data_IF_316432619932
#
_entry.id   IF_316432619932
#
_cell.length_a   1.000
_cell.length_b   1.000
_cell.length_c   1.000
_cell.angle_alpha   90.00
_cell.angle_beta   90.00
_cell.angle_gamma   90.00
#
_symmetry.space_group_name_H-M   'P 1'
#
loop_
_entity.id
_entity.type
_entity.pdbx_description
1 polymer ?
#
# COMPACT_ATOMS: atom_id res chain seq x y z
N UNK A 1 -39.45 -58.68 -40.41
CA UNK A 1 -37.69 -57.54 -40.25
C UNK A 1 -37.33 -57.14 -39.37
N UNK A 2 -36.00 -58.27 -38.93
CA UNK A 2 -36.10 -57.52 -37.65
C UNK A 2 -34.74 -56.35 -37.28
N UNK A 3 -35.45 -55.83 -36.02
CA UNK A 3 -34.33 -54.64 -35.94
C UNK A 3 -33.67 -54.95 -34.45
N UNK A 4 -32.45 -54.85 -34.45
CA UNK A 4 -31.60 -55.41 -33.38
C UNK A 4 -31.12 -53.64 -32.79
N UNK A 5 -31.73 -53.79 -31.57
CA UNK A 5 -31.22 -53.07 -30.59
C UNK A 5 -30.45 -53.23 -29.91
N UNK A 6 -28.84 -53.23 -29.86
CA UNK A 6 -27.82 -53.01 -28.77
C UNK A 6 -28.05 -52.09 -28.17
N UNK A 7 -28.51 -52.54 -26.87
CA UNK A 7 -28.42 -51.69 -25.90
C UNK A 7 -26.93 -51.68 -25.23
N UNK A 8 -26.52 -50.92 -24.97
CA UNK A 8 -24.80 -50.38 -24.68
C UNK A 8 -24.91 -50.30 -23.23
N UNK A 9 -24.53 -51.93 -22.04
CA UNK A 9 -24.72 -51.45 -20.77
C UNK A 9 -23.53 -50.31 -20.36
N UNK A 10 -23.53 -49.32 -20.78
CA UNK A 10 -22.44 -48.40 -19.46
C UNK A 10 -22.59 -48.93 -17.88
N UNK A 11 -21.87 -49.48 -17.70
CA UNK A 11 -21.14 -49.57 -16.44
C UNK A 11 -21.34 -48.83 -15.93
N UNK A 12 -21.83 -48.11 -14.40
CA UNK A 12 -21.73 -47.20 -14.13
C UNK A 12 -20.00 -46.78 -13.66
N UNK A 13 -18.88 -45.81 -14.00
CA UNK A 13 -17.72 -45.76 -13.41
C UNK A 13 -17.98 -45.09 -12.02
N UNK A 14 -17.27 -45.97 -10.84
CA UNK A 14 -17.07 -45.78 -9.29
C UNK A 14 -16.43 -44.26 -9.48
N UNK A 15 -17.11 -43.49 -9.21
CA UNK A 15 -16.17 -41.86 -8.64
C UNK A 15 -15.49 -42.28 -7.73
N UNK A 16 -15.56 -42.75 -6.81
CA UNK A 16 -15.11 -43.28 -5.62
C UNK A 16 -14.05 -44.23 -5.88
N UNK A 17 -13.61 -45.42 -6.52
CA UNK A 17 -12.58 -45.57 -7.06
C UNK A 17 -11.55 -44.58 -8.13
N UNK A 18 -12.02 -43.81 -8.73
CA UNK A 18 -11.16 -42.75 -9.42
C UNK A 18 -10.95 -41.58 -8.41
N UNK A 19 -11.80 -41.18 -7.32
CA UNK A 19 -10.79 -40.53 -6.79
C UNK A 19 -10.09 -40.63 -5.21
N UNK A 20 -9.74 -42.15 -5.37
CA UNK A 20 -8.98 -42.79 -4.39
C UNK A 20 -7.90 -42.92 -4.96
N UNK A 21 -7.47 -43.30 -6.53
CA UNK A 21 -6.32 -43.51 -7.40
C UNK A 21 -5.79 -42.30 -7.31
N UNK A 22 -6.44 -41.03 -7.97
CA UNK A 22 -5.85 -40.04 -7.75
C UNK A 22 -5.54 -39.00 -6.63
N UNK A 23 -6.08 -39.46 -5.66
CA UNK A 23 -5.53 -39.46 -4.45
C UNK A 23 -4.54 -39.94 -4.24
N UNK A 24 -3.90 -41.21 -4.11
CA UNK A 24 -2.67 -42.11 -4.19
C UNK A 24 -1.71 -41.87 -4.86
N UNK A 25 -2.23 -41.19 -5.98
CA UNK A 25 -0.69 -40.75 -7.57
C UNK A 25 -0.36 -39.50 -6.70
N UNK A 26 -1.52 -38.50 -6.34
CA UNK A 26 -0.87 -37.14 -5.25
C UNK A 26 -0.36 -37.35 -4.16
N UNK A 27 -0.56 -38.15 -3.60
CA UNK A 27 0.52 -38.69 -2.50
C UNK A 27 2.07 -39.25 -2.67
N UNK A 28 1.99 -40.22 -4.02
CA UNK A 28 3.29 -40.61 -4.62
C UNK A 28 4.05 -39.44 -5.13
N UNK A 29 3.45 -38.60 -5.48
CA UNK A 29 4.07 -37.23 -6.41
C UNK A 29 4.68 -36.14 -4.96
N UNK A 30 4.15 -35.62 -4.15
CA UNK A 30 4.46 -35.36 -3.12
C UNK A 30 5.34 -36.07 -2.24
N UNK A 31 4.97 -37.56 -2.28
CA UNK A 31 6.61 -38.27 -1.67
C UNK A 31 7.66 -38.59 -2.37
N UNK A 32 7.86 -38.02 -3.78
CA UNK A 32 8.71 -37.94 -4.42
C UNK A 32 9.37 -37.03 -4.61
N UNK A 33 8.44 -35.88 -4.31
CA UNK A 33 8.73 -34.07 -4.15
C UNK A 33 10.09 -34.21 -3.26
N UNK A 34 9.23 -34.80 -1.64
CA UNK A 34 10.07 -34.71 -0.36
C UNK A 34 11.75 -35.69 -0.89
N UNK A 35 11.41 -36.58 -1.38
CA UNK A 35 12.65 -37.53 -1.73
C UNK A 35 13.48 -36.54 -2.60
N UNK A 36 12.79 -36.34 -3.73
CA UNK A 36 14.22 -35.04 -4.03
C UNK A 36 14.31 -33.55 -4.01
N UNK A 37 14.10 -33.51 -2.80
CA UNK A 37 14.22 -32.50 -2.31
C UNK A 37 15.58 -32.77 -1.00
N UNK A 38 16.64 -32.65 -1.95
CA UNK A 38 18.07 -33.19 -1.73
C UNK A 38 18.48 -32.12 -0.50
N UNK A 39 18.30 -32.15 0.91
CA UNK A 39 19.12 -31.43 1.92
C UNK A 39 19.44 -30.63 1.17
N UNK A 40 18.57 -29.19 0.98
CA UNK A 40 19.02 -27.77 1.22
C UNK A 40 19.64 -28.11 2.40
N UNK A 41 21.29 -27.82 2.56
CA UNK A 41 21.85 -27.50 3.50
C UNK A 41 21.47 -26.21 4.19
N UNK A 42 21.30 -26.01 5.24
CA UNK A 42 20.97 -24.70 5.85
C UNK A 42 22.27 -24.36 5.70
N UNK A 43 22.73 -23.89 4.75
CA UNK A 43 23.56 -22.71 4.89
C UNK A 43 23.20 -22.07 6.22
N UNK A 44 23.52 -22.22 6.98
CA UNK A 44 23.09 -21.45 8.39
C UNK A 44 23.46 -20.07 7.84
N UNK A 45 22.10 -19.62 8.46
CA UNK A 45 22.14 -18.03 9.32
C UNK A 45 23.47 -17.32 9.23
N UNK A 46 24.94 -17.24 7.83
CA UNK A 46 25.58 -16.28 8.84
C UNK A 46 24.99 -15.06 8.56
N UNK A 47 25.05 -15.34 9.92
CA UNK A 47 24.24 -14.11 10.79
C UNK A 47 25.61 -13.03 11.48
N UNK A 48 26.51 -12.87 10.33
CA UNK A 48 28.02 -11.87 10.23
C UNK A 48 27.26 -10.80 10.40
N UNK A 49 27.43 -9.54 10.35
CA UNK A 49 27.23 -7.99 10.31
C UNK A 49 26.96 -7.64 8.68
N UNK A 50 26.04 -7.54 8.38
CA UNK A 50 26.18 -7.15 7.36
C UNK A 50 27.01 -6.10 6.73
N UNK A 51 28.00 -6.61 5.67
CA UNK A 51 28.47 -5.52 5.32
C UNK A 51 28.78 -4.69 4.96
N UNK A 52 29.10 -3.14 5.17
CA UNK A 52 28.46 -2.10 4.67
C UNK A 52 28.33 -2.35 3.02
N UNK A 53 28.23 -1.45 2.37
CA UNK A 53 28.05 -1.32 0.60
C UNK A 53 29.27 -0.54 0.60
N UNK A 54 30.32 -1.30 -0.43
CA UNK A 54 31.31 -1.01 -0.70
C UNK A 54 31.97 0.29 -1.92
N UNK A 55 30.63 0.31 -2.72
CA UNK A 55 30.28 1.81 -3.46
C UNK A 55 29.18 2.29 -3.48
N UNK A 56 29.39 3.42 -4.33
CA UNK A 56 28.20 4.37 -4.12
C UNK A 56 26.76 3.50 -5.26
N UNK A 57 27.61 2.74 -6.03
CA UNK A 57 26.40 2.17 -6.83
C UNK A 57 26.03 0.65 -6.40
N UNK A 58 26.49 0.04 -5.07
CA UNK A 58 26.33 -0.62 -4.03
C UNK A 58 25.04 -0.34 -3.83
N UNK A 59 25.51 0.63 -2.78
CA UNK A 59 24.55 1.07 -2.27
C UNK A 59 23.24 1.75 -2.46
N UNK A 60 23.16 2.76 -3.37
CA UNK A 60 21.65 2.66 -4.22
C UNK A 60 21.14 1.72 -5.50
N UNK A 61 22.16 0.64 -5.24
CA UNK A 61 21.11 -0.12 -5.35
C UNK A 61 20.54 -1.23 -4.38
N UNK A 62 21.37 -1.39 -3.11
CA UNK A 62 20.43 -2.12 -1.71
C UNK A 62 19.85 -1.13 -1.61
N UNK A 63 19.61 0.53 -1.46
CA UNK A 63 18.45 1.37 -1.32
C UNK A 63 17.37 1.14 -2.22
N UNK A 64 17.80 1.21 -3.51
CA UNK A 64 16.77 0.50 -4.33
C UNK A 64 15.78 -0.52 -3.93
N UNK A 65 16.38 -1.76 -3.74
CA UNK A 65 16.09 -2.92 -3.31
C UNK A 65 15.20 -2.58 -1.92
N UNK A 66 15.37 -2.22 -0.88
CA UNK A 66 15.05 -2.46 0.03
C UNK A 66 13.25 -1.28 0.26
N UNK A 67 13.73 -0.60 -0.72
CA UNK A 67 12.71 0.73 -0.96
C UNK A 67 10.98 -0.05 -1.72
N UNK A 68 12.13 -1.19 -3.25
CA UNK A 68 11.18 -2.22 -4.00
C UNK A 68 10.65 -2.99 -2.26
N UNK A 69 11.07 -3.74 -1.57
CA UNK A 69 10.53 -4.37 -0.93
C UNK A 69 9.56 -4.32 -0.29
N UNK A 70 9.55 -2.88 0.58
CA UNK A 70 9.09 -2.55 1.49
C UNK A 70 7.48 -1.80 1.43
N UNK A 71 6.73 -2.68 2.18
CA UNK A 71 5.35 -2.51 2.23
C UNK A 71 4.63 -1.02 2.32
N UNK A 72 5.66 -0.12 2.90
CA UNK A 72 5.20 1.37 3.18
C UNK A 72 6.57 2.26 2.71
N UNK A 73 6.33 3.41 2.44
CA UNK A 73 7.28 4.40 2.51
C UNK A 73 8.42 4.50 3.44
N UNK A 74 9.64 4.10 2.90
CA UNK A 74 10.56 3.46 3.66
C UNK A 74 12.00 4.96 4.31
N UNK A 75 11.36 5.26 5.33
CA UNK A 75 12.05 6.41 5.70
C UNK A 75 13.79 6.83 5.95
N UNK A 76 14.48 7.43 5.38
CA UNK A 76 15.69 7.45 5.58
C UNK A 76 16.66 6.87 6.56
N UNK A 77 16.10 7.15 8.07
CA UNK A 77 16.71 6.82 9.35
C UNK A 77 16.86 5.73 9.15
N UNK A 78 15.24 4.32 8.87
CA UNK A 78 15.75 3.10 8.47
C UNK A 78 16.76 2.59 7.33
N UNK A 79 16.87 3.40 6.45
CA UNK A 79 17.45 3.02 5.68
C UNK A 79 19.46 2.80 6.13
N UNK A 80 19.43 4.21 6.61
CA UNK A 80 20.71 4.35 7.67
C UNK A 80 21.27 3.37 8.96
N UNK A 81 19.90 2.80 9.65
CA UNK A 81 19.72 1.61 10.40
C UNK A 81 20.39 1.01 9.78
N UNK A 82 19.92 0.22 8.61
CA UNK A 82 20.27 -1.11 7.67
C UNK A 82 21.19 -1.16 7.27
N UNK A 83 21.76 0.20 6.76
CA UNK A 83 23.35 0.30 5.94
C UNK A 83 24.38 0.49 7.01
N UNK A 84 24.48 0.66 8.36
CA UNK A 84 24.91 1.10 9.22
C UNK A 84 26.00 2.58 9.13
N UNK A 85 25.36 3.28 8.31
CA UNK A 85 25.90 4.37 7.83
C UNK A 85 25.21 5.56 8.07
N UNK A 86 26.03 7.03 7.89
CA UNK A 86 25.82 8.24 8.16
C UNK A 86 24.22 8.52 7.67
N UNK A 87 23.40 8.68 8.27
CA UNK A 87 21.88 9.86 7.54
C UNK A 87 21.99 10.42 6.75
N UNK A 88 23.10 11.58 6.46
CA UNK A 88 23.56 12.57 5.68
C UNK A 88 23.84 11.95 4.27
N UNK A 89 24.54 11.19 4.15
CA UNK A 89 25.22 10.05 3.49
C UNK A 89 23.77 9.59 2.56
N UNK A 90 23.34 8.73 3.34
CA UNK A 90 21.82 8.01 2.97
C UNK A 90 20.70 9.04 2.18
N UNK A 91 20.73 10.49 3.05
CA UNK A 91 19.86 11.35 2.51
C UNK A 91 20.59 12.16 0.60
N UNK A 92 21.45 12.17 0.66
CA UNK A 92 22.53 12.34 -0.01
C UNK A 92 21.97 11.31 -1.77
N UNK A 93 22.44 9.70 -1.23
CA UNK A 93 22.52 8.98 -1.89
C UNK A 93 20.83 8.59 -2.31
N UNK A 94 19.74 8.51 -1.37
CA UNK A 94 18.05 8.54 -1.72
C UNK A 94 18.20 9.87 -3.14
N UNK A 95 18.41 11.21 -2.44
CA UNK A 95 17.93 12.45 -3.40
C UNK A 95 18.72 11.93 -4.80
N UNK A 96 19.88 11.39 -5.18
CA UNK A 96 20.39 10.91 -6.27
C UNK A 96 19.80 9.66 -7.01
N UNK A 97 19.94 8.93 -6.38
CA UNK A 97 18.91 7.59 -6.90
C UNK A 97 17.60 8.27 -7.12
N UNK A 98 16.71 9.01 -6.21
CA UNK A 98 15.49 9.48 -7.41
C UNK A 98 15.16 10.09 -8.38
N UNK A 99 16.71 11.25 -8.43
CA UNK A 99 16.78 11.81 -9.73
C UNK A 99 17.29 11.36 -11.17
N UNK A 100 17.98 10.43 -11.10
CA UNK A 100 18.25 8.99 -11.97
C UNK A 100 17.17 8.49 -11.84
N UNK A 101 16.82 7.61 -10.78
CA UNK A 101 15.69 6.84 -11.50
C UNK A 101 14.41 7.56 -12.37
N UNK A 102 14.00 8.92 -11.51
CA UNK A 102 12.83 9.34 -12.55
C UNK A 102 13.16 10.53 -13.67
N UNK A 103 14.50 10.52 -13.85
CA UNK A 103 15.09 10.28 -15.24
C UNK A 103 15.46 9.68 -16.62
N UNK A 104 15.12 7.78 -16.07
CA UNK A 104 14.52 7.09 -16.75
C UNK A 104 12.84 7.32 -17.33
N UNK A 105 12.51 6.51 -18.78
CA UNK A 105 11.91 6.80 -19.42
C UNK A 105 11.04 5.71 -19.09
N UNK A 106 10.38 5.25 -17.81
CA UNK A 106 10.07 4.11 -17.10
C UNK A 106 8.47 4.82 -16.54
N UNK A 107 8.04 3.37 -16.39
CA UNK A 107 6.15 3.67 -15.81
C UNK A 107 6.25 3.86 -14.53
N UNK A 108 7.57 3.40 -13.78
CA UNK A 108 7.49 4.19 -12.40
C UNK A 108 7.90 5.23 -11.95
N UNK A 109 8.24 5.90 -10.83
CA UNK A 109 8.92 7.13 -10.06
C UNK A 109 9.41 6.61 -9.16
N UNK A 110 10.00 7.29 -8.14
CA UNK A 110 11.03 7.36 -6.91
C UNK A 110 10.18 8.32 -6.50
N UNK A 111 9.14 8.89 -5.56
CA UNK A 111 8.78 9.81 -4.26
C UNK A 111 8.74 9.83 -3.04
N UNK A 112 9.20 10.87 -2.97
CA UNK A 112 8.96 10.69 -1.00
C UNK A 112 7.55 11.31 -0.47
N UNK A 113 6.46 10.30 0.40
CA UNK A 113 5.38 9.65 0.38
C UNK A 113 5.28 10.10 2.37
N UNK A 114 4.56 10.74 3.03
CA UNK A 114 4.92 10.79 4.54
C UNK A 114 5.86 10.53 5.29
N UNK A 115 6.88 11.20 4.63
CA UNK A 115 8.68 11.59 5.30
C UNK A 115 9.37 10.38 4.84
N UNK A 116 8.97 9.45 4.37
CA UNK A 116 9.60 8.37 3.40
C UNK A 116 9.59 8.08 2.13
N UNK A 117 10.44 7.05 1.36
CA UNK A 117 10.47 6.91 -0.11
C UNK A 117 9.85 5.58 -0.48
N UNK A 118 9.08 5.69 -1.51
CA UNK A 118 8.98 4.60 -2.16
C UNK A 118 8.55 4.64 -4.23
N UNK A 119 8.62 3.45 -4.52
CA UNK A 119 8.04 3.44 -5.69
C UNK A 119 6.91 3.75 -6.35
N UNK A 120 6.29 4.26 -7.25
CA UNK A 120 4.75 4.82 -7.40
C UNK A 120 4.90 4.27 -9.28
N UNK A 121 3.53 4.54 -10.00
CA UNK A 121 3.60 4.37 -10.85
C UNK A 121 3.38 5.50 -11.64
N UNK A 122 4.13 6.02 -12.66
CA UNK A 122 3.88 7.84 -13.10
C UNK A 122 2.29 8.70 -13.50
N UNK A 123 2.22 9.64 -12.72
CA UNK A 123 0.67 10.03 -13.08
C UNK A 123 0.56 9.97 -14.53
N UNK A 124 0.90 9.81 -15.60
CA UNK A 124 1.24 9.87 -16.91
C UNK A 124 0.13 8.60 -17.61
N UNK A 125 0.27 7.41 -16.80
CA UNK A 125 -0.02 5.91 -17.11
C UNK A 125 -1.91 5.64 -15.64
N UNK A 126 -2.05 6.71 -15.35
CA UNK A 126 -3.12 6.81 -14.23
C UNK A 126 -4.34 5.94 -14.73
N UNK A 127 -4.73 6.45 -15.90
CA UNK A 127 -5.46 5.47 -16.57
C UNK A 127 -5.85 4.17 -16.95
N UNK A 128 -4.80 3.47 -17.34
CA UNK A 128 -4.70 2.08 -17.58
C UNK A 128 -4.03 1.45 -16.48
N UNK A 129 -3.69 2.19 -15.31
CA UNK A 129 -3.35 1.27 -14.11
C UNK A 129 -4.97 1.35 -13.62
N UNK A 130 -5.41 2.27 -13.34
CA UNK A 130 -6.96 2.63 -12.65
C UNK A 130 -8.00 1.48 -13.50
N UNK A 131 -7.90 1.47 -14.99
CA UNK A 131 -8.42 0.44 -15.47
C UNK A 131 -8.54 -1.39 -15.39
N UNK A 132 -7.09 -1.93 -15.08
CA UNK A 132 -6.48 -2.41 -14.27
C UNK A 132 -7.27 -2.72 -12.69
N UNK A 133 -7.20 -1.49 -12.03
CA UNK A 133 -7.31 -2.21 -10.51
C UNK A 133 -8.81 -1.60 -10.18
N UNK A 134 -10.11 -1.37 -11.97
CA UNK A 134 -11.43 -1.50 -11.50
C UNK A 134 -11.91 -2.64 -11.38
N UNK A 135 -11.21 -3.37 -11.20
CA UNK A 135 -11.57 -4.90 -11.07
C UNK A 135 -11.31 -5.47 -9.34
N UNK A 136 -11.15 -4.65 -9.26
CA UNK A 136 -10.67 -5.28 -7.31
C UNK A 136 -11.67 -3.93 -7.15
N UNK A 137 -13.03 -4.47 -5.42
CA UNK A 137 -13.53 -3.53 -5.29
C UNK A 137 -12.89 -2.51 -3.92
N UNK A 138 -12.85 -1.61 -4.53
CA UNK A 138 -12.11 -0.19 -3.90
C UNK A 138 -13.19 -0.02 -2.81
N UNK A 139 -13.41 0.49 -1.59
CA UNK A 139 -14.27 0.83 -0.39
C UNK A 139 -13.94 2.53 -0.53
N UNK A 140 -14.85 2.82 -1.26
CA UNK A 140 -14.48 4.66 -1.48
C UNK A 140 -15.57 5.52 -0.50
N UNK A 141 -14.59 6.52 0.08
CA UNK A 141 -15.33 7.22 0.82
C UNK A 141 -16.81 7.89 0.36
N UNK A 142 -17.51 8.14 1.08
CA UNK A 142 -18.75 8.80 0.96
C UNK A 142 -18.57 10.20 0.76
N UNK A 143 -18.98 11.03 0.05
CA UNK A 143 -18.92 12.68 -0.16
C UNK A 143 -18.63 13.09 1.30
N UNK A 144 -19.97 12.75 2.01
CA UNK A 144 -19.72 13.22 3.53
C UNK A 144 -18.57 13.01 4.36
N UNK A 145 -18.03 11.41 3.69
CA UNK A 145 -16.44 11.55 4.55
C UNK A 145 -15.56 12.45 3.92
N UNK A 146 -15.76 12.43 2.88
CA UNK A 146 -14.94 13.10 1.74
C UNK A 146 -14.61 14.74 2.38
N UNK A 147 -15.67 15.52 2.75
CA UNK A 147 -15.54 16.68 3.09
C UNK A 147 -15.57 16.84 4.66
N UNK A 148 -15.61 16.22 5.10
CA UNK A 148 -15.42 16.05 6.68
C UNK A 148 -13.61 15.70 6.57
N UNK A 149 -12.91 15.11 5.83
CA UNK A 149 -12.00 15.10 5.55
C UNK A 149 -11.42 16.13 5.43
N UNK A 150 -12.07 16.92 4.14
CA UNK A 150 -11.12 17.83 4.00
C UNK A 150 -11.56 18.65 5.19
N UNK A 151 -11.90 19.23 5.68
CA UNK A 151 -12.37 20.12 6.90
C UNK A 151 -11.23 19.46 8.15
N UNK A 152 -11.22 18.72 8.24
CA UNK A 152 -9.94 18.31 9.59
C UNK A 152 -8.36 18.32 8.78
N UNK A 153 -8.09 17.91 7.65
CA UNK A 153 -7.20 18.41 7.05
C UNK A 153 -6.73 19.76 7.01
N UNK A 154 -7.50 20.53 6.66
CA UNK A 154 -7.15 22.03 6.33
C UNK A 154 -7.13 22.88 8.18
N UNK A 155 -8.14 22.24 8.72
CA UNK A 155 -8.13 23.27 10.26
C UNK A 155 -7.52 22.02 11.27
N UNK A 156 -7.45 21.56 10.83
CA UNK A 156 -6.46 20.54 12.39
C UNK A 156 -5.44 21.41 13.41
N UNK A 157 -5.71 20.47 14.70
CA UNK A 157 -6.49 20.09 15.31
C UNK A 157 -7.69 20.42 15.54
N UNK A 158 -9.18 19.87 15.04
CA UNK A 158 -10.17 20.49 14.83
C UNK A 158 -11.35 19.41 15.92
N UNK A 159 -12.47 19.83 16.64
CA UNK A 159 -12.96 19.25 17.21
C UNK A 159 -14.52 19.13 16.95
N UNK A 160 -15.62 18.10 17.07
CA UNK A 160 -16.58 17.41 16.28
C UNK A 160 -17.46 18.69 16.28
N UNK A 161 -17.74 19.24 17.36
CA UNK A 161 -18.73 20.83 17.20
C UNK A 161 -18.08 22.07 16.41
N UNK A 162 -16.75 22.14 16.07
CA UNK A 162 -15.86 22.85 14.98
C UNK A 162 -16.36 22.40 13.75
N UNK A 163 -16.12 21.06 13.78
CA UNK A 163 -16.17 20.06 12.16
C UNK A 163 -17.71 21.00 11.75
N UNK A 164 -18.80 20.59 12.64
CA UNK A 164 -20.30 20.87 12.54
C UNK A 164 -20.68 21.87 12.07
N UNK A 165 -19.82 23.07 12.89
CA UNK A 165 -20.13 24.55 12.18
C UNK A 165 -19.50 24.60 10.83
N UNK A 166 -18.77 24.08 10.36
CA UNK A 166 -17.93 24.64 9.28
C UNK A 166 -18.52 24.09 8.40
N UNK A 167 -19.29 22.73 8.49
CA UNK A 167 -20.27 22.17 7.33
C UNK A 167 -21.87 22.14 7.39
N UNK A 168 -22.60 22.44 8.48
CA UNK A 168 -23.62 22.92 8.65
C UNK A 168 -24.31 21.57 8.99
N UNK A 169 -24.01 20.52 8.78
CA UNK A 169 -24.69 19.13 9.32
C UNK A 169 -23.69 18.36 10.34
N UNK A 170 -24.28 17.55 10.81
CA UNK A 170 -23.50 16.30 11.79
C UNK A 170 -23.14 15.21 11.01
N UNK A 171 -22.57 14.74 10.85
CA UNK A 171 -22.13 13.25 10.16
C UNK A 171 -21.35 12.67 11.09
N UNK A 172 -22.14 12.22 12.27
CA UNK A 172 -21.11 10.61 12.99
C UNK A 172 -20.84 9.75 12.45
N UNK A 173 -21.12 9.51 11.59
CA UNK A 173 -21.10 8.07 10.81
C UNK A 173 -19.95 8.44 10.29
N UNK A 174 -19.45 9.63 9.25
CA UNK A 174 -18.33 9.86 8.68
C UNK A 174 -17.38 9.97 9.07
N UNK A 175 -17.56 10.59 10.72
CA UNK A 175 -15.73 10.66 11.95
C UNK A 175 -15.53 9.19 12.47
N UNK A 176 -16.42 8.22 12.49
CA UNK A 176 -16.49 6.75 12.45
C UNK A 176 -15.52 6.28 11.13
N UNK A 177 -16.09 6.62 10.11
CA UNK A 177 -15.67 5.58 9.03
C UNK A 177 -14.31 6.34 8.78
N UNK A 178 -13.83 7.82 8.61
CA UNK A 178 -12.26 8.25 8.60
C UNK A 178 -11.39 6.83 9.90
N UNK A 179 -11.99 6.92 11.43
CA UNK A 179 -11.35 6.44 12.41
C UNK A 179 -10.81 5.14 11.86
N UNK A 180 -11.98 4.45 11.65
CA UNK A 180 -12.25 2.59 11.26
C UNK A 180 -11.14 2.74 9.63
N UNK A 181 -10.76 3.39 9.10
CA UNK A 181 -9.60 3.71 7.71
C UNK A 181 -8.96 4.12 8.10
N UNK A 182 -8.59 4.66 9.10
CA UNK A 182 -6.92 5.17 10.19
C UNK A 182 -7.02 6.77 9.07
N UNK A 183 -7.72 7.00 8.76
CA UNK A 183 -7.22 8.76 7.63
C UNK A 183 -6.82 9.42 8.75
N UNK A 184 -7.82 9.44 9.69
CA UNK A 184 -7.77 10.52 10.98
C UNK A 184 -7.41 10.27 12.43
N UNK A 185 -6.72 11.03 13.06
CA UNK A 185 -6.38 10.21 14.53
C UNK A 185 -6.68 11.46 15.87
N UNK A 186 -6.81 10.67 16.71
CA UNK A 186 -7.15 11.87 18.11
C UNK A 186 -5.65 12.69 18.43
N UNK A 187 -5.91 13.81 18.26
CA UNK A 187 -4.72 14.42 18.84
C UNK A 187 -4.84 15.22 20.18
N UNK A 188 -5.88 14.79 21.43
CA UNK A 188 -5.91 15.11 22.51
C UNK A 188 -7.48 15.82 22.56
N UNK A 189 -7.30 16.75 23.96
CA UNK A 189 -8.75 17.17 23.80
C UNK A 189 -8.46 18.73 24.07
N UNK A 190 -9.44 19.62 23.86
CA UNK A 190 -9.29 20.83 23.53
C UNK A 190 -9.29 21.44 25.23
N UNK A 191 -8.53 22.67 25.45
CA UNK A 191 -8.93 22.96 27.04
C UNK A 191 -9.80 23.74 26.98
N UNK A 192 -11.51 23.75 26.84
CA UNK A 192 -12.48 24.27 26.58
C UNK A 192 -13.72 23.58 27.34
N UNK A 193 -14.72 23.96 27.75
CA UNK A 193 -15.64 23.50 28.90
C UNK A 193 -16.03 21.98 27.85
N UNK A 194 -16.50 21.23 28.78
CA UNK A 194 -16.70 20.09 28.10
C UNK A 194 -15.54 19.13 27.61
N UNK A 195 -14.28 19.76 27.19
CA UNK A 195 -13.00 19.27 26.88
C UNK A 195 -13.24 18.49 25.66
N UNK A 196 -13.37 18.40 24.38
CA UNK A 196 -13.48 18.15 23.34
C UNK A 196 -12.72 17.41 22.86
N UNK A 197 -12.66 16.19 22.39
CA UNK A 197 -11.19 15.49 21.36
C UNK A 197 -11.46 15.89 20.01
N UNK A 198 -9.77 16.26 19.86
CA UNK A 198 -9.39 17.35 18.70
C UNK A 198 -9.21 15.69 17.59
N UNK A 199 -9.12 15.62 16.66
CA UNK A 199 -8.84 14.87 15.59
C UNK A 199 -7.72 15.76 14.43
N UNK A 200 -6.95 15.05 13.93
CA UNK A 200 -6.31 15.74 12.71
C UNK A 200 -6.04 14.67 11.68
N UNK A 201 -5.36 14.60 10.77
CA UNK A 201 -5.10 14.00 9.88
C UNK A 201 -3.95 12.77 10.15
N UNK A 202 -3.83 11.01 9.84
CA UNK A 202 -2.42 10.67 10.22
C UNK A 202 -1.59 10.48 8.98
N UNK A 203 -0.65 9.33 9.48
CA UNK A 203 0.12 9.26 8.14
C UNK A 203 -0.39 8.63 7.01
N UNK A 204 -1.42 7.65 7.41
CA UNK A 204 -1.89 6.94 6.76
C UNK A 204 -2.69 7.70 5.17
N UNK A 205 -3.53 8.99 6.07
CA UNK A 205 -3.79 9.60 5.39
C UNK A 205 -2.54 10.47 3.96
N UNK A 206 -1.64 10.87 4.62
CA UNK A 206 -0.51 11.28 3.90
C UNK A 206 -0.20 10.10 2.60
N UNK A 207 -0.28 8.99 2.95
CA UNK A 207 0.22 8.04 1.98
C UNK A 207 -1.02 7.65 1.29
N UNK A 208 -2.01 7.30 1.11
CA UNK A 208 -3.30 7.41 0.23
C UNK A 208 -3.53 8.43 -0.11
N UNK A 209 -2.80 9.62 -0.14
CA UNK A 209 -3.28 10.93 -0.98
C UNK A 209 -1.62 11.32 -1.69
N UNK A 210 -0.74 10.26 -1.73
CA UNK A 210 0.53 10.49 -2.14
C UNK A 210 1.26 12.06 -1.42
N UNK A 211 1.53 12.58 -0.37
CA UNK A 211 1.51 13.17 0.21
C UNK A 211 2.63 13.58 0.73
N UNK A 212 4.00 13.81 1.03
CA UNK A 212 5.06 14.02 1.86
C UNK A 212 4.62 14.49 3.16
N UNK A 213 4.19 15.97 2.98
CA UNK A 213 3.50 16.18 4.32
C UNK A 213 2.42 17.35 3.99
N UNK A 214 2.20 17.76 5.00
CA UNK A 214 0.75 18.86 4.80
C UNK A 214 0.99 19.77 4.13
N UNK A 215 2.44 20.64 4.16
CA UNK A 215 2.40 21.68 3.30
C UNK A 215 2.19 21.18 1.25
N UNK A 216 2.37 20.37 1.32
CA UNK A 216 1.34 20.05 -0.09
C UNK A 216 0.25 19.69 -0.19
N UNK A 217 -0.47 20.25 0.50
CA UNK A 217 -2.13 20.50 0.66
C UNK A 217 -2.52 21.68 -0.66
N UNK A 218 -3.15 21.63 -1.90
CA UNK A 218 -3.26 23.24 -2.15
C UNK A 218 -3.81 23.87 -1.24
N UNK A 219 -3.53 25.04 -1.70
CA UNK A 219 -4.51 26.49 -0.71
C UNK A 219 -5.79 26.28 -1.14
N UNK A 220 -6.59 26.86 -0.18
CA UNK A 220 -8.44 26.57 -0.46
C UNK A 220 -8.17 28.08 -1.67
N UNK A 221 -7.45 28.96 -1.50
CA UNK A 221 -7.49 29.96 -2.50
C UNK A 221 -7.41 29.40 -4.07
N UNK A 222 -6.38 28.69 -3.97
CA UNK A 222 -6.67 27.49 -5.68
C UNK A 222 -7.10 27.07 -5.83
N UNK A 223 -8.50 26.17 -5.11
CA UNK A 223 -10.14 26.04 -5.22
C UNK A 223 -10.76 26.85 -6.25
N UNK A 224 -10.09 28.38 -6.21
CA UNK A 224 -11.16 29.41 -6.59
C UNK A 224 -11.21 29.16 -8.09
N UNK A 225 -10.05 29.37 -8.49
CA UNK A 225 -9.59 29.28 -9.95
C UNK A 225 -9.38 28.23 -10.66
N UNK A 226 -10.31 26.50 -10.08
CA UNK A 226 -10.64 25.50 -10.26
C UNK A 226 -11.96 25.63 -11.05
N UNK A 227 -12.30 26.42 -10.49
CA UNK A 227 -14.26 26.39 -9.96
C UNK A 227 -15.05 27.19 -10.92
N UNK A 228 -13.98 28.40 -11.50
CA UNK A 228 -14.29 29.52 -12.45
C UNK A 228 -14.23 29.05 -14.37
N UNK A 229 -13.92 28.01 -14.56
CA UNK A 229 -13.53 27.45 -15.73
C UNK A 229 -15.03 26.27 -16.08
N UNK A 230 -15.91 27.29 -16.43
CA UNK A 230 -17.48 26.98 -17.20
C UNK A 230 -17.97 28.25 -18.36
#
# INVERSE_FOLDING_TARGET
>A
MSSNEETLNQEPLDEAALNEEASRELAAMVAEAEQTSGTVEEEGDDDGPLAAPQSVAERAAVIEALIFVSDEPLSVKTIADVLKEDKQVIVEAVGTLAQEFNARNGGLQLREVAGGWQLATRPEYHEHVRTFLKTRPSAKLSIASLETLAVIAYRQPVTVPEILEIRGVQSPSAIKTLLDKKLIVAKGRKETVGRPMMYGTSKEFLMQFGLKDLSELPSVEDFHDLSGGS
#
